data_IF_646415466184
#
_entry.id   IF_646415466184
#
_cell.length_a   1.000
_cell.length_b   1.000
_cell.length_c   1.000
_cell.angle_alpha   90.00
_cell.angle_beta   90.00
_cell.angle_gamma   90.00
#
_symmetry.space_group_name_H-M   'P 1'
#
loop_
_entity.id
_entity.type
_entity.pdbx_description
1 polymer ?
#
# COMPACT_ATOMS: atom_id res chain seq x y z
N UNK A 1 -2.55 14.68 10.99
CA UNK A 1 -2.41 15.30 9.96
C UNK A 1 -2.76 16.98 10.97
N UNK A 2 -2.20 17.47 10.56
CA UNK A 2 -2.88 18.98 11.15
C UNK A 2 -3.77 19.50 9.74
N UNK A 3 -4.70 20.04 10.26
CA UNK A 3 -5.71 20.55 9.02
C UNK A 3 -5.72 21.59 8.78
N UNK A 4 -4.51 22.34 9.37
CA UNK A 4 -4.07 23.59 9.11
C UNK A 4 -2.98 23.71 7.79
N UNK A 5 -2.36 22.50 7.60
CA UNK A 5 -1.32 22.29 6.47
C UNK A 5 -1.53 22.05 5.06
N UNK A 6 -1.61 22.64 4.24
CA UNK A 6 -2.02 22.41 2.77
C UNK A 6 -0.90 21.32 2.63
N UNK A 7 -1.46 20.15 2.58
CA UNK A 7 -0.40 19.06 2.19
C UNK A 7 -1.03 17.97 1.45
N UNK A 8 -0.54 17.41 0.72
CA UNK A 8 -1.14 16.25 -0.05
C UNK A 8 -0.15 15.03 -0.28
N UNK A 9 -0.72 13.62 0.68
CA UNK A 9 -0.17 12.84 0.74
C UNK A 9 -0.55 11.38 -0.25
N UNK A 10 0.50 11.29 -1.50
CA UNK A 10 0.14 10.37 -2.17
C UNK A 10 0.53 9.02 -2.24
N UNK A 11 -0.51 8.51 -2.17
CA UNK A 11 -0.70 6.86 -2.14
C UNK A 11 -0.85 5.84 -3.15
N UNK A 12 -0.32 5.15 -3.41
CA UNK A 12 -0.22 3.85 -4.46
C UNK A 12 -0.73 2.71 -3.85
N UNK A 13 -1.79 1.71 -4.98
CA UNK A 13 -2.13 0.48 -4.06
C UNK A 13 -1.78 -0.70 -5.21
N UNK A 14 -1.78 -1.88 -4.60
CA UNK A 14 -1.85 -3.23 -5.54
C UNK A 14 -0.60 -3.36 -6.07
N UNK A 15 0.82 -2.62 -6.54
CA UNK A 15 2.24 -3.35 -6.45
C UNK A 15 2.64 -3.94 -5.38
N UNK A 16 4.13 -4.82 -5.82
CA UNK A 16 4.96 -3.97 -6.54
C UNK A 16 4.72 -4.85 -8.12
N UNK A 17 4.94 -3.82 -9.04
CA UNK A 17 4.37 -4.28 -10.11
C UNK A 17 6.07 -4.01 -11.22
N UNK A 18 6.59 -5.20 -11.74
CA UNK A 18 7.86 -4.64 -12.65
C UNK A 18 7.80 -3.83 -13.56
N UNK A 19 6.71 -3.80 -14.01
CA UNK A 19 6.39 -2.54 -15.28
C UNK A 19 6.02 -1.03 -15.04
N UNK A 20 5.36 -0.97 -13.69
CA UNK A 20 4.82 -0.02 -13.28
C UNK A 20 6.19 0.89 -12.16
N UNK A 21 6.07 -0.19 -11.08
CA UNK A 21 6.42 0.17 -9.83
C UNK A 21 8.12 1.16 -10.35
N UNK A 22 8.82 0.72 -10.91
CA UNK A 22 10.28 1.70 -11.53
C UNK A 22 10.03 2.64 -12.12
N UNK A 23 8.88 3.10 -12.99
CA UNK A 23 8.57 4.56 -13.54
C UNK A 23 8.00 5.11 -12.53
N UNK A 24 6.98 4.62 -11.51
CA UNK A 24 6.91 5.41 -10.61
C UNK A 24 7.72 5.99 -9.75
N UNK A 25 8.44 5.54 -9.16
CA UNK A 25 9.60 5.61 -8.86
C UNK A 25 10.79 6.51 -8.83
N UNK A 26 10.37 6.24 -10.80
CA UNK A 26 11.76 7.53 -10.77
C UNK A 26 10.81 8.94 -11.39
N UNK A 27 9.64 8.71 -11.34
CA UNK A 27 8.96 10.11 -11.90
C UNK A 27 8.77 10.82 -10.39
N UNK A 28 8.63 9.93 -9.30
CA UNK A 28 8.97 10.73 -7.48
C UNK A 28 10.27 11.33 -7.31
N UNK A 29 11.24 10.26 -7.92
CA UNK A 29 12.52 10.42 -7.51
C UNK A 29 12.64 12.37 -8.65
N UNK A 30 12.18 12.45 -9.40
CA UNK A 30 12.59 13.63 -10.34
C UNK A 30 11.91 14.81 -9.82
N UNK A 31 10.93 14.18 -8.73
CA UNK A 31 9.75 15.79 -8.16
C UNK A 31 10.43 15.65 -6.87
N UNK A 32 11.58 14.51 -6.14
CA UNK A 32 12.05 15.08 -4.68
C UNK A 32 10.54 14.66 -4.15
N UNK A 33 10.16 13.83 -4.28
CA UNK A 33 8.70 13.76 -3.64
C UNK A 33 8.71 11.76 -3.08
N UNK A 34 8.45 11.93 -1.86
CA UNK A 34 7.79 10.56 -0.84
C UNK A 34 6.52 10.35 -1.17
N UNK A 35 6.08 8.91 -1.36
CA UNK A 35 4.68 8.59 -1.10
C UNK A 35 4.71 7.16 -0.28
N UNK A 36 3.01 6.83 -0.27
CA UNK A 36 2.72 5.06 0.65
C UNK A 36 2.32 4.69 -0.41
N UNK A 37 3.33 2.99 -0.34
CA UNK A 37 2.98 1.94 -0.91
C UNK A 37 1.89 1.16 -0.46
N UNK A 38 1.04 1.11 -0.80
CA UNK A 38 0.02 -0.09 -0.08
C UNK A 38 -0.08 -1.28 -1.28
N UNK A 39 0.91 -2.24 -0.67
CA UNK A 39 1.26 -3.78 -1.19
C UNK A 39 0.65 -4.65 -0.92
N UNK A 40 0.56 -5.30 -2.20
CA UNK A 40 -0.54 -6.96 -2.00
C UNK A 40 0.85 -7.73 -1.89
N UNK A 41 0.63 -9.18 -0.64
CA UNK A 41 1.74 -9.65 -0.01
C UNK A 41 2.08 -10.50 -1.53
N UNK A 42 1.20 -11.44 -2.08
CA UNK A 42 1.85 -12.23 -3.21
C UNK A 42 2.41 -11.27 -4.41
N UNK A 43 2.38 -9.90 -4.59
CA UNK A 43 2.93 -9.06 -5.30
C UNK A 43 4.42 -8.99 -4.74
N UNK A 44 4.99 -8.95 -3.65
CA UNK A 44 5.83 -8.92 -2.79
C UNK A 44 6.68 -10.17 -3.34
N UNK A 45 6.18 -11.43 -3.13
CA UNK A 45 6.89 -12.47 -2.98
C UNK A 45 6.81 -13.07 -4.69
N UNK A 46 6.31 -12.25 -5.46
CA UNK A 46 6.56 -12.37 -6.86
C UNK A 46 7.73 -11.42 -7.51
N UNK A 47 7.67 -9.57 -7.11
CA UNK A 47 8.85 -9.29 -7.09
C UNK A 47 9.50 -8.80 -6.31
N UNK A 48 10.31 -9.44 -5.55
CA UNK A 48 11.04 -9.07 -4.65
C UNK A 48 11.71 -7.45 -5.03
N UNK A 49 12.21 -7.47 -5.99
CA UNK A 49 13.46 -6.15 -6.48
C UNK A 49 12.68 -4.96 -6.50
N UNK A 50 11.20 -5.11 -7.41
CA UNK A 50 10.67 -4.05 -7.15
C UNK A 50 10.32 -3.73 -5.85
N UNK A 51 10.09 -4.64 -4.48
CA UNK A 51 9.80 -3.96 -3.51
C UNK A 51 11.03 -3.37 -2.81
N UNK A 52 12.29 -4.08 -2.97
CA UNK A 52 13.30 -3.53 -2.44
C UNK A 52 13.42 -2.12 -2.75
N UNK A 53 13.44 -1.88 -4.12
CA UNK A 53 13.58 -0.14 -4.78
C UNK A 53 12.51 0.30 -4.07
N UNK A 54 11.47 0.14 -3.80
CA UNK A 54 10.72 1.19 -3.19
C UNK A 54 10.91 1.54 -1.78
N UNK A 55 11.85 0.28 -1.32
CA UNK A 55 12.19 0.33 0.44
C UNK A 55 13.74 1.73 0.81
N UNK A 56 14.49 0.84 -0.55
CA UNK A 56 16.03 1.90 -0.61
C UNK A 56 15.35 3.41 -0.79
N UNK A 57 14.67 3.12 -1.95
CA UNK A 57 14.06 4.55 -2.12
C UNK A 57 13.73 5.51 -1.08
N UNK A 58 13.37 5.31 0.06
CA UNK A 58 12.73 5.77 1.22
C UNK A 58 11.32 5.83 1.33
N UNK A 59 10.72 5.09 0.43
CA UNK A 59 8.97 5.47 0.67
C UNK A 59 8.14 4.87 1.93
N UNK A 60 7.60 4.81 1.82
CA UNK A 60 6.22 4.36 3.41
C UNK A 60 5.93 3.08 2.54
N UNK A 61 5.41 2.01 2.98
CA UNK A 61 4.87 0.99 2.35
C UNK A 61 3.99 0.69 3.64
N UNK A 62 2.90 0.26 3.00
CA UNK A 62 1.96 -0.39 4.20
C UNK A 62 0.92 -2.14 3.33
N UNK A 63 0.74 -2.04 4.21
CA UNK A 63 -0.36 -3.86 3.98
C UNK A 63 -1.72 -3.83 2.99
N UNK A 64 -1.85 -4.39 1.90
CA UNK A 64 -3.18 -4.54 1.21
C UNK A 64 -3.06 -6.02 1.12
N UNK A 65 -3.63 -6.78 2.42
CA UNK A 65 -3.30 -8.24 2.33
C UNK A 65 -2.77 -8.93 1.46
N UNK A 66 -2.54 -10.12 1.53
CA UNK A 66 -1.69 -11.33 0.90
C UNK A 66 -1.94 -11.47 -0.59
N UNK A 67 -3.17 -11.78 -0.52
CA UNK A 67 -4.46 -11.67 -2.06
C UNK A 67 -4.85 -10.89 -2.74
N UNK A 68 -5.30 -9.53 -2.17
CA UNK A 68 -5.95 -8.45 -1.97
C UNK A 68 -7.69 -8.96 -2.27
N UNK A 69 -7.72 -9.74 -0.96
CA UNK A 69 -9.38 -10.59 -0.65
C UNK A 69 -9.92 -9.33 -0.14
N UNK A 70 -11.53 -9.52 -0.65
CA UNK A 70 -12.31 -8.28 -0.29
C UNK A 70 -12.86 -9.07 1.13
N UNK A 71 -13.27 -7.62 2.17
CA UNK A 71 -13.56 -8.39 3.54
C UNK A 71 -14.67 -8.70 3.56
N UNK A 72 -15.09 -8.38 3.06
CA UNK A 72 -16.94 -9.05 2.72
C UNK A 72 -17.07 -10.44 2.97
N UNK A 73 -16.17 -10.71 2.06
CA UNK A 73 -16.27 -12.01 1.56
C UNK A 73 -15.38 -13.26 2.03
N UNK A 74 -14.97 -12.99 3.43
CA UNK A 74 -14.25 -13.40 4.26
C UNK A 74 -14.21 -13.89 5.43
N UNK A 75 -14.47 -14.61 6.56
CA UNK A 75 -14.37 -14.46 7.71
C UNK A 75 -13.55 -13.54 8.40
N UNK A 76 -13.57 -13.31 9.13
CA UNK A 76 -12.76 -12.13 10.26
C UNK A 76 -11.34 -13.07 10.35
N UNK A 77 -11.49 -14.25 10.65
CA UNK A 77 -10.27 -15.37 11.14
C UNK A 77 -9.26 -15.09 9.87
N UNK A 78 -10.07 -15.95 8.52
CA UNK A 78 -9.35 -15.68 7.41
C UNK A 78 -8.63 -14.38 6.76
N UNK A 79 -9.36 -13.24 6.86
CA UNK A 79 -8.95 -12.08 6.50
C UNK A 79 -7.53 -11.64 7.30
N UNK A 80 -7.75 -11.48 8.56
CA UNK A 80 -7.13 -11.27 9.51
C UNK A 80 -5.65 -11.92 9.29
N UNK A 81 -5.75 -13.39 8.92
CA UNK A 81 -4.55 -14.40 8.44
C UNK A 81 -3.97 -14.18 7.17
N UNK A 82 -4.74 -13.42 6.30
CA UNK A 82 -4.12 -13.15 5.05
C UNK A 82 -3.43 -11.48 5.03
N UNK A 83 -3.93 -10.93 6.41
CA UNK A 83 -2.85 -10.11 6.26
C UNK A 83 -1.90 -9.75 6.98
N UNK A 84 -1.96 -10.50 8.26
CA UNK A 84 -0.60 -11.44 8.82
C UNK A 84 0.73 -11.76 7.54
N UNK A 85 0.10 -12.59 7.23
CA UNK A 85 0.71 -13.31 5.83
C UNK A 85 1.55 -12.51 4.93
N UNK A 86 0.93 -10.82 4.63
CA UNK A 86 1.33 -10.16 3.96
C UNK A 86 2.42 -9.40 5.05
N UNK A 87 2.14 -8.93 5.96
CA UNK A 87 3.53 -8.57 6.91
C UNK A 87 4.14 -9.62 7.06
N UNK A 88 4.26 -10.83 6.72
CA UNK A 88 5.68 -11.30 6.89
C UNK A 88 6.73 -11.51 5.89
N UNK A 89 5.86 -11.28 4.91
CA UNK A 89 6.53 -10.80 3.63
C UNK A 89 7.25 -10.03 3.21
N UNK A 90 6.49 -8.64 4.15
CA UNK A 90 7.10 -7.33 3.88
C UNK A 90 8.43 -7.45 4.88
N UNK A 91 8.13 -7.71 5.73
CA UNK A 91 9.34 -7.69 6.77
C UNK A 91 10.58 -8.62 6.35
N UNK A 92 10.09 -10.12 5.74
CA UNK A 92 11.40 -10.90 5.11
C UNK A 92 11.68 -10.26 3.91
N UNK A 93 11.15 -9.76 2.83
CA UNK A 93 11.27 -9.30 1.56
C UNK A 93 12.44 -7.58 1.66
N UNK A 94 12.58 -7.72 2.81
CA UNK A 94 14.30 -6.24 2.73
C UNK A 94 15.38 -7.29 3.49
N UNK A 95 15.81 -7.36 2.31
CA UNK A 95 17.33 -8.09 2.44
C UNK A 95 18.31 -7.40 3.74
N UNK A 96 19.27 -8.34 4.65
CA UNK A 96 19.29 -7.73 5.65
C UNK A 96 20.06 -6.60 5.85
N UNK A 97 20.68 -5.86 4.53
CA UNK A 97 20.98 -4.29 4.57
C UNK A 97 19.85 -3.49 4.33
N UNK A 98 18.39 -3.69 3.98
CA UNK A 98 17.72 -2.78 3.87
C UNK A 98 16.99 -2.28 4.76
N UNK A 99 16.73 -1.35 5.65
CA UNK A 99 16.03 -0.81 6.48
C UNK A 99 14.73 -0.77 6.49
N UNK A 100 13.97 -2.22 6.15
CA UNK A 100 12.41 -2.25 6.11
C UNK A 100 11.93 -1.80 7.43
N UNK A 101 12.40 -1.41 8.27
CA UNK A 101 11.65 -1.26 9.72
C UNK A 101 11.18 0.25 9.22
N UNK A 102 12.71 1.17 9.46
CA UNK A 102 12.19 2.71 9.13
C UNK A 102 10.75 2.95 8.07
N UNK A 103 10.72 2.22 7.30
CA UNK A 103 9.67 2.96 6.16
C UNK A 103 8.18 1.97 6.62
N UNK A 104 8.48 0.87 7.44
CA UNK A 104 7.25 -0.22 7.64
C UNK A 104 6.80 0.34 8.55
N UNK A 105 7.19 0.77 10.30
CA UNK A 105 6.96 1.32 11.34
C UNK A 105 6.31 3.02 10.95
N UNK A 106 5.53 3.09 11.76
CA UNK A 106 4.14 2.29 12.31
C UNK A 106 3.11 1.93 11.24
N UNK A 107 3.05 0.45 11.31
CA UNK A 107 2.05 -0.20 10.30
C UNK A 107 1.11 0.32 10.02
N UNK A 108 0.77 0.60 8.69
CA UNK A 108 0.09 1.22 7.58
C UNK A 108 -0.71 -0.34 7.13
N UNK A 109 -2.51 -0.02 7.46
CA UNK A 109 -3.55 -1.16 6.64
C UNK A 109 -4.27 -0.18 5.59
N UNK A 110 -4.17 -0.34 4.43
CA UNK A 110 -5.90 -0.04 3.61
C UNK A 110 -6.16 -1.54 3.26
N UNK A 111 -7.74 -1.57 3.65
CA UNK A 111 -8.22 -2.71 2.93
C UNK A 111 -8.70 -2.79 1.64
N UNK A 112 -8.56 -3.59 0.45
CA UNK A 112 -8.42 -3.86 -0.46
C UNK A 112 -9.94 -3.53 -0.75
N UNK A 113 -10.50 -2.75 -1.70
CA UNK A 113 -11.38 -1.81 -2.48
C UNK A 113 -12.19 -1.41 -1.11
N UNK A 114 -11.81 -0.96 -0.31
CA UNK A 114 -11.91 -0.14 1.01
C UNK A 114 -13.47 -0.53 1.84
N UNK A 115 -13.12 -1.50 1.81
CA UNK A 115 -14.43 -2.71 2.50
C UNK A 115 -13.90 -3.86 3.56
N UNK A 116 -14.26 -3.74 4.48
CA UNK A 116 -13.98 -4.62 5.76
C UNK A 116 -15.11 -4.90 6.35
N UNK A 117 -15.83 -5.47 7.49
CA UNK A 117 -16.71 -6.00 8.42
C UNK A 117 -15.89 -4.96 9.82
N UNK A 118 -16.91 -4.90 10.75
CA UNK A 118 -16.45 -3.72 12.00
C UNK A 118 -15.37 -4.61 12.63
N UNK A 119 -15.72 -6.02 12.85
CA UNK A 119 -14.97 -6.75 13.75
C UNK A 119 -13.78 -7.26 13.15
N UNK A 120 -13.09 -7.26 11.83
CA UNK A 120 -11.88 -7.12 11.53
C UNK A 120 -11.01 -5.54 11.50
N UNK A 121 -11.95 -4.28 11.68
CA UNK A 121 -11.42 -3.38 11.88
C UNK A 121 -11.00 -3.13 12.86
N UNK A 122 -12.20 -3.48 13.97
CA UNK A 122 -11.60 -3.45 15.92
C UNK A 122 -10.38 -4.48 15.88
N UNK A 123 -9.99 -5.40 15.26
CA UNK A 123 -8.65 -6.08 15.26
C UNK A 123 -7.66 -5.87 15.16
N UNK A 124 -7.57 -5.18 13.45
CA UNK A 124 -6.76 -4.46 12.44
C UNK A 124 -5.85 -3.38 13.17
N UNK A 125 -7.40 -2.43 13.70
CA UNK A 125 -6.58 -1.08 14.23
C UNK A 125 -5.84 -1.26 15.75
N UNK A 126 -6.08 -2.18 16.17
CA UNK A 126 -5.19 -2.62 17.07
C UNK A 126 -3.51 -2.71 17.00
N UNK A 127 -3.07 -2.84 15.69
CA UNK A 127 -2.30 -3.27 15.50
C UNK A 127 -1.27 -2.11 14.44
N UNK A 128 -2.50 -1.74 13.20
CA UNK A 128 -2.26 -0.93 11.65
C UNK A 128 -3.09 0.47 12.52
N UNK A 129 -2.32 1.32 11.90
CA UNK A 129 -3.19 2.56 11.03
C UNK A 129 -3.49 2.25 9.64
N UNK A 130 -5.36 2.53 10.19
CA UNK A 130 -6.00 2.14 8.99
C UNK A 130 -6.00 3.51 8.37
N UNK A 131 -5.32 3.34 6.93
CA UNK A 131 -5.74 4.54 6.20
C UNK A 131 -6.69 4.68 4.65
N UNK A 132 -7.22 5.54 4.85
CA UNK A 132 -8.10 5.39 3.92
C UNK A 132 -7.88 6.29 2.75
N UNK A 133 -8.92 6.94 1.75
CA UNK A 133 -8.54 8.45 1.04
C UNK A 133 -9.81 9.15 1.00
N UNK A 134 -9.22 10.19 0.97
CA UNK A 134 -10.08 11.41 0.81
C UNK A 134 -10.48 11.63 -0.99
N UNK A 135 -9.35 11.59 -1.74
CA UNK A 135 -9.85 11.72 -3.36
C UNK A 135 -9.00 10.38 -3.89
N UNK A 136 -9.71 9.87 -4.86
CA UNK A 136 -9.49 9.14 -6.19
C UNK A 136 -9.59 9.25 -7.32
N UNK A 137 -8.37 9.27 -7.76
CA UNK A 137 -7.91 9.32 -9.34
C UNK A 137 -9.11 8.88 -10.40
N UNK A 138 -9.58 6.94 -9.84
CA UNK A 138 -10.01 6.41 -10.75
C UNK A 138 -8.78 5.56 -11.94
N UNK A 139 -8.15 6.20 -12.04
CA UNK A 139 -6.55 5.76 -12.99
C UNK A 139 -6.88 4.11 -13.35
N UNK A 140 -7.09 3.19 -12.58
CA UNK A 140 -7.99 2.18 -13.18
C UNK A 140 -8.93 1.83 -13.50
N UNK A 141 -9.20 2.77 -14.15
CA UNK A 141 -10.52 2.47 -14.78
C UNK A 141 -10.27 2.70 -16.29
N UNK A 142 -10.33 1.82 -17.37
CA UNK A 142 -10.14 1.15 -18.48
C UNK A 142 -11.45 2.07 -19.44
N UNK A 143 -11.98 2.91 -18.52
CA UNK A 143 -13.33 3.96 -19.56
C UNK A 143 -12.50 5.54 -19.45
N UNK A 144 -11.66 5.37 -18.33
CA UNK A 144 -11.13 7.04 -17.86
C UNK A 144 -9.87 7.45 -19.12
N UNK A 145 -9.78 8.54 -19.29
CA UNK A 145 -8.85 9.21 -19.79
C UNK A 145 -7.73 9.68 -19.18
N UNK A 146 -6.63 9.85 -19.09
CA UNK A 146 -5.57 10.49 -18.43
C UNK A 146 -5.92 12.05 -18.00
N UNK A 147 -6.36 12.53 -18.83
CA UNK A 147 -6.65 13.88 -18.62
C UNK A 147 -8.09 13.99 -17.93
N UNK A 148 -8.88 12.98 -17.46
CA UNK A 148 -10.49 13.04 -16.93
C UNK A 148 -9.86 12.87 -15.53
N UNK A 149 -8.49 11.81 -15.40
CA UNK A 149 -7.94 11.45 -14.22
C UNK A 149 -7.77 12.37 -13.14
N UNK A 150 -7.39 13.72 -14.02
CA UNK A 150 -6.76 14.71 -13.31
C UNK A 150 -8.07 15.75 -12.98
N UNK A 151 -9.15 15.94 -13.06
CA UNK A 151 -10.10 16.95 -13.03
C UNK A 151 -11.12 15.75 -11.81
N UNK A 152 -10.84 14.90 -11.37
CA UNK A 152 -11.34 14.53 -10.60
C UNK A 152 -11.04 14.92 -8.61
#
# INVERSE_FOLDING_TARGET
>A
MDPNEKAVYLTFDDGPIPEVTPWVLDLLDKHNIKATFFMVGDNIRKHPDEFRMVVERGHRIGNHTFNHIRGFEYTAKNYLGNTEQAKIFMEMGGDINCNVEKVLYPLLFRPPHGHMFANQYLTLKRTYKIVMWDLVTRDYSKRMRPEQALNN
#
